data_IF_181001248893
#
_entry.id   IF_181001248893
#
_cell.length_a   1.000
_cell.length_b   1.000
_cell.length_c   1.000
_cell.angle_alpha   90.00
_cell.angle_beta   90.00
_cell.angle_gamma   90.00
#
_symmetry.space_group_name_H-M   'P 1'
#
loop_
_entity.id
_entity.type
_entity.pdbx_description
1 polymer ?
#
# COMPACT_ATOMS: atom_id res chain seq x y z
N UNK A 1 -12.29 -25.15 34.92
CA UNK A 1 -10.97 -25.04 33.75
C UNK A 1 -11.55 -24.87 32.24
N UNK A 2 -11.64 -23.59 31.60
CA UNK A 2 -13.12 -23.63 30.38
C UNK A 2 -11.77 -23.59 29.60
N UNK A 3 -11.93 -24.86 28.77
CA UNK A 3 -11.44 -24.65 27.45
C UNK A 3 -12.15 -23.39 26.54
N UNK A 4 -10.94 -22.68 25.65
CA UNK A 4 -11.35 -21.71 24.79
C UNK A 4 -11.07 -22.41 23.45
N UNK A 5 -12.01 -23.71 22.92
CA UNK A 5 -12.15 -23.71 21.78
C UNK A 5 -11.99 -22.57 20.56
N UNK A 6 -10.76 -21.68 20.20
CA UNK A 6 -10.48 -21.15 19.36
C UNK A 6 -10.88 -22.17 17.79
N UNK A 7 -11.96 -22.40 17.28
CA UNK A 7 -12.17 -22.42 15.81
C UNK A 7 -11.29 -21.70 14.91
N UNK A 8 -10.18 -22.12 14.69
CA UNK A 8 -9.58 -22.01 13.38
C UNK A 8 -10.50 -21.82 12.30
N UNK A 9 -11.27 -21.10 11.72
CA UNK A 9 -11.99 -21.08 10.64
C UNK A 9 -10.70 -20.45 9.56
N UNK A 10 -10.55 -21.31 8.55
CA UNK A 10 -9.62 -21.38 7.60
C UNK A 10 -10.32 -20.16 6.89
N UNK A 11 -8.76 -19.18 7.25
CA UNK A 11 -9.42 -17.66 6.68
C UNK A 11 -8.72 -18.13 5.18
N UNK A 12 -10.22 -18.31 4.44
CA UNK A 12 -10.25 -18.37 2.97
C UNK A 12 -9.93 -16.82 2.67
N UNK A 13 -8.90 -17.23 2.19
CA UNK A 13 -7.82 -15.59 1.85
C UNK A 13 -8.84 -15.60 0.63
N UNK A 14 -9.54 -14.64 0.67
CA UNK A 14 -10.33 -13.78 -0.42
C UNK A 14 -9.91 -13.48 -1.74
N UNK A 15 -9.16 -13.71 -2.24
CA UNK A 15 -7.81 -14.16 -4.04
C UNK A 15 -8.64 -12.46 -4.55
N UNK A 16 -9.59 -11.93 -4.74
CA UNK A 16 -10.29 -11.08 -5.20
C UNK A 16 -9.53 -9.88 -4.39
N UNK A 17 -9.41 -9.55 -2.92
CA UNK A 17 -8.82 -8.67 -1.95
C UNK A 17 -7.25 -8.32 -2.45
N UNK A 18 -6.61 -9.64 -2.36
CA UNK A 18 -5.26 -10.00 -3.01
C UNK A 18 -4.99 -9.53 -3.87
N UNK A 19 -6.00 -9.55 -5.10
CA UNK A 19 -5.61 -8.77 -6.60
C UNK A 19 -5.83 -8.06 -6.67
N UNK A 20 -6.68 -7.08 -5.88
CA UNK A 20 -6.77 -5.41 -5.70
C UNK A 20 -6.06 -4.68 -4.90
N UNK A 21 -5.52 -5.54 -4.04
CA UNK A 21 -4.13 -4.78 -2.83
C UNK A 21 -2.96 -4.76 -3.77
N UNK A 22 -3.18 -6.12 -4.87
CA UNK A 22 -1.97 -5.68 -5.72
C UNK A 22 -1.88 -4.97 -6.53
N UNK A 23 -3.25 -5.05 -7.11
CA UNK A 23 -3.11 -4.17 -8.62
C UNK A 23 -3.04 -2.82 -7.83
N UNK A 24 -3.89 -2.53 -6.50
CA UNK A 24 -3.18 -0.86 -5.89
C UNK A 24 -1.98 -0.81 -5.94
N UNK A 25 -0.95 -1.46 -5.72
CA UNK A 25 0.43 -1.35 -5.39
C UNK A 25 1.11 -1.19 -6.32
N UNK A 26 0.59 -1.82 -7.66
CA UNK A 26 1.65 -1.93 -9.16
C UNK A 26 0.90 -0.12 -9.62
N UNK A 27 -0.16 -0.22 -9.49
CA UNK A 27 -0.65 0.98 -9.97
C UNK A 27 -0.11 2.10 -9.60
N UNK A 28 0.59 2.75 -8.99
CA UNK A 28 1.57 3.83 -8.02
C UNK A 28 2.93 3.90 -8.12
N UNK A 29 3.07 4.51 -9.11
CA UNK A 29 4.66 5.12 -9.54
C UNK A 29 5.20 6.00 -8.42
N UNK A 30 5.04 7.14 -7.76
CA UNK A 30 5.08 7.57 -6.39
C UNK A 30 4.28 7.91 -5.62
N UNK A 31 3.67 7.47 -4.05
CA UNK A 31 2.76 7.59 -3.83
C UNK A 31 2.59 6.94 -2.24
N UNK A 32 1.15 6.33 -2.13
CA UNK A 32 0.96 5.21 -1.17
C UNK A 32 -0.19 4.65 -1.44
N UNK A 33 -0.01 3.39 -0.91
CA UNK A 33 -1.75 2.85 -1.03
C UNK A 33 -1.96 2.55 0.85
N UNK A 34 -3.50 3.26 1.25
CA UNK A 34 -3.66 2.53 2.73
C UNK A 34 -4.42 1.83 2.64
N UNK A 35 -4.87 0.15 2.99
CA UNK A 35 -5.36 -0.78 3.14
C UNK A 35 -6.22 -0.43 5.25
N UNK A 36 -7.29 -0.29 4.87
CA UNK A 36 -8.73 -0.16 6.01
C UNK A 36 -9.08 -1.85 6.77
N UNK A 37 -9.28 -2.41 7.80
CA UNK A 37 -9.30 -3.37 7.74
C UNK A 37 -10.31 -3.39 9.27
N UNK A 38 -11.67 -4.06 9.65
CA UNK A 38 -12.35 -3.85 10.42
C UNK A 38 -12.89 -5.44 10.50
N UNK A 39 -13.24 -6.05 11.69
CA UNK A 39 -13.46 -7.45 11.75
C UNK A 39 -12.99 -8.31 11.10
N UNK A 40 -11.58 -7.94 10.71
CA UNK A 40 -10.93 -8.83 10.11
C UNK A 40 -11.04 -9.15 8.79
N UNK A 41 -11.56 -8.03 8.39
CA UNK A 41 -11.94 -7.78 6.69
C UNK A 41 -11.51 -6.36 6.38
N UNK A 42 -10.89 -7.21 5.24
CA UNK A 42 -10.68 -5.68 4.52
C UNK A 42 -11.93 -4.87 4.29
N UNK A 43 -12.12 -3.64 4.18
CA UNK A 43 -13.43 -2.41 4.22
C UNK A 43 -12.58 -1.84 3.29
N UNK A 44 -11.84 -0.69 2.82
CA UNK A 44 -11.01 0.11 2.00
C UNK A 44 -10.21 -0.55 1.68
N UNK A 45 -9.76 -0.22 0.45
CA UNK A 45 -8.01 0.31 -0.20
C UNK A 45 -8.51 1.50 -0.66
N UNK A 46 -7.54 2.49 -0.15
CA UNK A 46 -7.12 3.84 -1.10
C UNK A 46 -5.52 4.03 -1.80
N UNK A 47 -5.60 4.39 -2.44
CA UNK A 47 -5.04 4.68 -3.68
C UNK A 47 -4.35 6.21 -3.89
N UNK A 48 -3.25 6.76 -3.00
CA UNK A 48 -2.92 8.05 -3.29
C UNK A 48 -1.50 8.22 -3.86
N UNK A 49 -2.09 8.95 -4.95
CA UNK A 49 -0.86 9.67 -6.26
C UNK A 49 -0.06 10.72 -5.68
N UNK A 50 1.20 11.07 -5.41
CA UNK A 50 1.94 11.59 -5.27
C UNK A 50 2.89 11.95 -6.52
N UNK A 51 2.82 13.51 -6.41
CA UNK A 51 4.01 14.12 -7.80
C UNK A 51 5.19 14.59 -6.59
N UNK A 52 6.47 14.40 -7.24
CA UNK A 52 7.51 14.95 -6.64
C UNK A 52 7.99 15.99 -8.29
N UNK A 53 7.82 17.13 -7.45
CA UNK A 53 8.45 18.52 -7.92
C UNK A 53 9.94 18.60 -7.55
N UNK A 54 10.53 17.94 -8.42
CA UNK A 54 12.37 17.75 -8.26
C UNK A 54 12.48 19.15 -8.49
N UNK A 55 12.93 20.18 -7.30
CA UNK A 55 13.61 21.47 -7.73
C UNK A 55 15.12 21.29 -8.31
N UNK A 56 15.11 21.62 -9.51
CA UNK A 56 16.51 21.61 -10.08
C UNK A 56 17.46 22.40 -9.65
N UNK A 57 18.45 21.38 -9.16
CA UNK A 57 19.43 21.49 -8.60
C UNK A 57 20.35 22.94 -9.78
N UNK A 58 20.59 24.23 -9.42
CA UNK A 58 20.78 25.16 -10.35
C UNK A 58 22.34 24.19 -10.52
N UNK A 59 22.55 23.74 -11.96
CA UNK A 59 23.73 23.26 -12.22
C UNK A 59 24.90 24.31 -12.43
N UNK A 60 25.55 24.40 -11.26
CA UNK A 60 26.64 25.18 -11.26
C UNK A 60 28.18 24.77 -12.19
N UNK A 61 28.01 25.03 -13.43
CA UNK A 61 28.91 25.25 -14.19
C UNK A 61 29.82 25.99 -13.63
N UNK A 62 31.11 24.66 -13.05
CA UNK A 62 31.96 25.34 -12.41
C UNK A 62 32.92 25.31 -14.11
N UNK A 63 33.22 26.90 -14.08
CA UNK A 63 34.07 27.37 -15.23
C UNK A 63 35.89 27.06 -14.24
N UNK A 64 36.43 25.78 -15.27
CA UNK A 64 37.83 26.19 -14.30
C UNK A 64 38.56 26.86 -15.14
N UNK A 65 39.57 27.89 -14.46
CA UNK A 65 40.52 28.18 -14.84
C UNK A 65 42.06 27.94 -15.50
#
# INVERSE_FOLDING_TARGET
>A
MTQLTTTHKSNQLNTDVIEEILGAVTSIEYGSVEVVIHDGKVVQIECRKKIRLSQSKPTRKTLEP
#
